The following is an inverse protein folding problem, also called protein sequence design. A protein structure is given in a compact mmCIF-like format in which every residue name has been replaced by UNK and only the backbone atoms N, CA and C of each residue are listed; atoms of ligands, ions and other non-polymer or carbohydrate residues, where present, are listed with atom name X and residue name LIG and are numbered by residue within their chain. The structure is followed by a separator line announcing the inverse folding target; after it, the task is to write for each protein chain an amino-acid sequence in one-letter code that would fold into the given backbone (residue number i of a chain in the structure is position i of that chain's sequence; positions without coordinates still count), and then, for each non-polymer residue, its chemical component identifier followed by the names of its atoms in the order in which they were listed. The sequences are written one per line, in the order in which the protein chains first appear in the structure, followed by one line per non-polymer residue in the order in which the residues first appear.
data_IF_559325695072
#
_entry.id   IF_559325695072
#
_cell.length_a   1.000
_cell.length_b   1.000
_cell.length_c   1.000
_cell.angle_alpha   90.00
_cell.angle_beta   90.00
_cell.angle_gamma   90.00
#
_symmetry.space_group_name_H-M   'P 1'
#
loop_
_entity.id
_entity.type
_entity.pdbx_description
1 polymer ?
#
# COMPACT_ATOMS: atom_id res chain seq x y z
N UNK A 1 2.66 2.50 6.36
CA UNK A 1 1.75 1.83 7.87
C UNK A 1 2.15 1.41 8.63
N UNK A 2 3.16 0.69 9.09
CA UNK A 2 3.83 0.37 10.77
C UNK A 2 4.43 1.84 11.13
N UNK A 3 4.84 2.57 10.02
CA UNK A 3 5.74 3.91 10.48
C UNK A 3 4.79 4.80 10.74
N UNK A 4 3.37 4.81 9.92
CA UNK A 4 2.23 5.71 10.68
C UNK A 4 1.44 5.57 11.42
N UNK A 5 2.08 4.45 12.53
CA UNK A 5 1.47 4.08 13.53
C UNK A 5 2.27 4.44 14.66
N UNK A 6 3.84 4.79 14.10
CA UNK A 6 4.30 5.75 15.61
C UNK A 6 4.48 7.30 14.84
N UNK A 7 4.84 7.84 16.19
CA UNK A 7 4.70 9.23 15.13
C UNK A 7 6.24 9.83 15.34
N UNK A 8 6.70 8.76 14.53
CA UNK A 8 7.64 9.31 13.68
C UNK A 8 8.10 10.46 12.73
N UNK A 9 8.94 11.22 12.87
CA UNK A 9 9.24 12.70 11.56
C UNK A 9 10.11 12.04 10.68
N UNK A 10 10.93 11.43 11.21
CA UNK A 10 12.04 10.87 10.73
C UNK A 10 11.88 9.20 10.03
N UNK A 11 12.86 8.85 9.42
CA UNK A 11 12.56 7.15 9.00
C UNK A 11 13.49 6.11 10.14
N UNK A 12 12.95 5.61 10.72
CA UNK A 12 13.62 4.59 11.62
C UNK A 12 13.49 3.08 11.00
N UNK A 13 14.85 2.68 11.37
CA UNK A 13 15.13 0.73 10.41
C UNK A 13 14.34 0.05 12.25
N UNK A 14 13.64 -0.87 11.11
CA UNK A 14 12.57 -1.95 12.05
C UNK A 14 12.75 -3.12 11.31
N UNK A 15 13.21 -4.48 12.01
CA UNK A 15 13.00 -5.65 11.40
C UNK A 15 11.57 -5.98 11.23
N UNK A 16 11.25 -6.46 9.91
CA UNK A 16 9.29 -6.93 10.38
C UNK A 16 9.58 -8.11 9.53
N UNK A 17 8.89 -9.50 10.18
CA UNK A 17 8.99 -10.41 9.72
C UNK A 17 7.04 -10.69 10.03
N UNK A 18 6.53 -11.26 8.77
CA UNK A 18 5.21 -11.80 8.15
C UNK A 18 5.11 -13.01 8.08
N UNK A 19 4.34 -13.65 8.90
CA UNK A 19 3.05 -14.96 8.50
C UNK A 19 2.00 -14.46 8.58
N UNK A 20 1.25 -15.21 7.75
CA UNK A 20 -0.37 -15.22 7.29
C UNK A 20 -0.69 -16.48 6.46
N UNK A 21 -2.51 -16.50 6.43
CA UNK A 21 -2.67 -17.25 5.66
C UNK A 21 -3.95 -16.20 4.94
N UNK A 22 -4.48 -17.14 4.17
CA UNK A 22 -5.79 -16.35 3.33
C UNK A 22 -6.19 -17.54 2.46
N UNK A 23 -7.30 -17.15 2.45
CA UNK A 23 -8.48 -18.23 1.60
C UNK A 23 -8.43 -18.06 0.33
N UNK A 24 -9.30 -17.00 -0.38
CA UNK A 24 -8.91 -17.03 -2.16
C UNK A 24 -8.10 -15.67 -2.36
N UNK A 25 -8.54 -15.22 -4.02
CA UNK A 25 -7.65 -14.43 -4.41
C UNK A 25 -8.42 -13.76 -5.44
N UNK A 26 -9.38 -12.49 -5.45
CA UNK A 26 -10.11 -12.11 -6.09
C UNK A 26 -9.30 -11.04 -7.28
N UNK A 27 -9.93 -10.92 -8.52
CA UNK A 27 -9.18 -10.41 -9.83
C UNK A 27 -10.69 -9.23 -10.15
N UNK A 28 -10.58 -8.03 -9.12
CA UNK A 28 -11.46 -6.99 -9.69
C UNK A 28 -11.54 -5.88 -10.85
N UNK A 29 -11.93 -5.32 -11.78
CA UNK A 29 -11.74 -5.29 -12.76
C UNK A 29 -11.50 -3.67 -12.61
N UNK A 30 -10.30 -3.49 -12.92
CA UNK A 30 -10.05 -1.68 -12.98
C UNK A 30 -9.64 -0.86 -13.86
N UNK A 31 -10.65 0.62 -14.52
CA UNK A 31 -9.74 1.24 -15.30
C UNK A 31 -8.59 1.89 -15.80
N UNK A 32 -7.57 1.12 -16.01
CA UNK A 32 -6.19 2.06 -15.65
C UNK A 32 -6.16 3.00 -16.61
N UNK A 33 -5.74 3.97 -16.18
CA UNK A 33 -5.37 5.53 -16.97
C UNK A 33 -3.73 5.33 -17.04
N UNK A 34 -2.87 5.47 -18.60
CA UNK A 34 -1.76 5.45 -19.17
C UNK A 34 -1.27 6.98 -19.37
N UNK A 35 0.25 7.34 -18.51
CA UNK A 35 0.65 8.46 -19.21
C UNK A 35 2.26 8.10 -19.41
N UNK A 36 2.38 8.83 -20.57
CA UNK A 36 3.64 8.47 -21.14
C UNK A 36 3.92 10.28 -21.01
N UNK A 37 5.02 10.29 -20.07
CA UNK A 37 5.90 11.22 -20.11
C UNK A 37 6.56 11.80 -21.54
N UNK A 38 5.96 13.53 -21.51
CA UNK A 38 6.01 13.90 -22.73
C UNK A 38 5.41 13.69 -24.02
N UNK A 39 4.16 12.86 -24.27
CA UNK A 39 3.60 12.27 -25.17
C UNK A 39 2.29 13.31 -25.30
N UNK A 40 2.56 14.30 -26.19
CA UNK A 40 1.05 14.74 -27.13
C UNK A 40 0.00 14.34 -26.89
N UNK A 41 -0.70 15.05 -27.09
CA UNK A 41 -2.17 14.29 -26.87
C UNK A 41 -2.46 14.03 -28.81
N UNK A 42 -2.93 13.20 -28.76
CA UNK A 42 -3.34 12.13 -30.29
C UNK A 42 -4.56 11.36 -30.49
N UNK A 43 -5.75 12.04 -31.43
CA UNK A 43 -6.96 11.04 -31.04
C UNK A 43 -7.00 9.94 -31.36
N UNK A 44 -6.05 9.48 -31.92
CA UNK A 44 -5.89 8.50 -32.60
C UNK A 44 -5.61 6.96 -31.09
N UNK A 45 -4.63 7.85 -30.69
CA UNK A 45 -3.94 7.04 -29.72
C UNK A 45 -4.50 6.85 -28.36
N UNK A 46 -4.73 8.32 -28.00
CA UNK A 46 -5.64 9.05 -26.43
C UNK A 46 -6.56 8.98 -26.17
N UNK A 47 -7.45 8.47 -25.53
CA UNK A 47 -9.27 8.52 -25.03
C UNK A 47 -9.49 9.97 -24.27
N UNK A 48 -8.41 10.17 -23.75
CA UNK A 48 -8.22 11.88 -22.81
C UNK A 48 -7.19 12.56 -23.11
N UNK A 49 -7.69 13.95 -22.84
CA UNK A 49 -6.53 14.94 -22.95
C UNK A 49 -6.17 15.80 -21.34
N UNK A 50 -5.15 16.03 -20.97
CA UNK A 50 -5.26 16.91 -19.76
C UNK A 50 -3.82 17.49 -20.27
N UNK A 51 -3.71 19.10 -20.42
CA UNK A 51 -2.77 19.98 -20.09
C UNK A 51 -1.54 19.67 -21.37
N UNK A 52 -2.32 19.25 -22.40
CA UNK A 52 -1.61 19.43 -23.49
C UNK A 52 -1.08 17.84 -23.81
N UNK A 53 -0.92 17.03 -22.81
CA UNK A 53 -0.97 15.28 -23.07
C UNK A 53 -2.01 14.48 -23.23
N UNK A 54 -1.50 13.29 -23.67
CA UNK A 54 -2.41 12.04 -24.59
C UNK A 54 -2.41 11.35 -22.80
N UNK A 55 -3.83 10.55 -22.51
CA UNK A 55 -4.09 9.71 -21.68
C UNK A 55 -4.64 8.41 -22.50
N UNK A 56 -4.11 7.45 -22.29
CA UNK A 56 -4.63 6.03 -22.45
C UNK A 56 -5.45 5.75 -21.49
N UNK A 57 -6.88 5.26 -21.89
CA UNK A 57 -7.38 4.45 -20.85
C UNK A 57 -7.97 3.13 -21.72
N UNK A 58 -7.74 1.88 -20.67
CA UNK A 58 -7.72 0.57 -20.54
C UNK A 58 -7.93 -0.11 -19.36
N UNK A 59 -8.89 -1.28 -19.92
CA UNK A 59 -9.27 -2.26 -18.75
C UNK A 59 -7.78 -2.73 -18.04
N UNK A 60 -8.10 -3.16 -16.89
CA UNK A 60 -6.92 -3.85 -15.82
C UNK A 60 -7.41 -4.64 -15.17
N UNK A 61 -6.84 -5.38 -14.57
CA UNK A 61 -7.49 -6.12 -13.15
C UNK A 61 -6.47 -5.84 -11.65
N UNK A 62 -6.84 -5.87 -10.64
CA UNK A 62 -6.38 -5.01 -9.35
C UNK A 62 -6.09 -7.15 -8.46
N UNK A 63 -5.67 -7.21 -8.20
CA UNK A 63 -5.24 -8.68 -7.86
C UNK A 63 -5.50 -8.57 -6.10
N UNK A 64 -6.65 -9.08 -4.93
CA UNK A 64 -6.55 -8.63 -3.82
C UNK A 64 -6.91 -10.03 -3.64
N UNK A 65 -6.30 -10.17 -1.99
CA UNK A 65 -6.04 -11.45 -0.94
C UNK A 65 -7.92 -11.32 -0.44
N UNK A 66 -8.25 -11.79 -0.44
CA UNK A 66 -9.58 -12.24 0.33
C UNK A 66 -9.14 -13.23 2.29
N UNK A 67 -9.99 -12.75 3.29
CA UNK A 67 -9.90 -13.40 4.32
C UNK A 67 -8.62 -13.46 4.41
N UNK A 68 -7.79 -12.80 4.87
CA UNK A 68 -6.61 -12.69 5.34
C UNK A 68 -5.78 -12.70 6.81
N UNK A 69 -5.74 -13.45 7.42
CA UNK A 69 -4.87 -13.39 8.72
C UNK A 69 -3.75 -13.13 8.56
N UNK A 70 -3.21 -12.50 9.22
CA UNK A 70 -1.71 -11.44 8.64
C UNK A 70 -1.23 -11.65 10.57
N UNK A 71 0.09 -12.12 11.08
CA UNK A 71 0.69 -12.03 12.37
C UNK A 71 1.47 -10.72 11.73
N UNK A 72 2.33 -9.89 12.42
CA UNK A 72 3.57 -8.79 12.56
C UNK A 72 3.85 -9.09 13.39
N UNK A 73 5.49 -9.65 13.11
CA UNK A 73 6.58 -9.24 14.24
C UNK A 73 7.53 -8.33 14.10
N UNK A 74 7.00 -7.16 14.64
CA UNK A 74 7.98 -6.20 14.42
C UNK A 74 9.47 -5.98 15.33
N UNK A 75 10.41 -6.02 15.30
CA UNK A 75 11.65 -5.57 16.12
C UNK A 75 12.31 -4.27 15.60
N UNK A 76 12.32 -3.37 16.46
CA UNK A 76 12.66 -1.55 16.58
C UNK A 76 14.35 -2.64 16.66
N UNK A 77 15.33 -1.63 15.76
CA UNK A 77 16.67 -1.98 15.90
C UNK A 77 17.51 -1.57 16.94
N UNK A 78 17.05 -0.19 17.16
CA UNK A 78 17.35 0.72 18.33
C UNK A 78 16.93 0.70 19.97
N UNK A 79 17.64 0.32 20.91
CA UNK A 79 17.01 -0.20 22.56
C UNK A 79 16.14 1.03 22.63
N UNK A 80 16.16 2.51 22.50
CA UNK A 80 15.42 3.55 22.99
C UNK A 80 14.03 3.03 22.56
N UNK A 81 13.64 2.67 21.08
CA UNK A 81 12.46 3.23 20.79
C UNK A 81 11.73 1.54 21.32
N UNK A 82 12.30 0.53 21.98
CA UNK A 82 11.36 -0.46 22.08
C UNK A 82 10.07 -0.03 23.27
N UNK A 83 10.27 0.75 24.09
CA UNK A 83 9.72 1.79 25.20
C UNK A 83 8.02 2.07 24.56
N UNK A 84 8.56 3.05 23.08
CA UNK A 84 7.22 3.11 22.82
C UNK A 84 6.83 2.37 21.53
N UNK A 85 6.91 1.20 21.32
CA UNK A 85 6.16 -0.23 20.85
C UNK A 85 5.52 -0.62 21.86
N UNK A 86 5.67 -1.10 23.14
CA UNK A 86 5.38 -1.46 24.66
C UNK A 86 4.02 -0.54 25.06
N UNK A 87 4.17 0.45 25.36
CA UNK A 87 3.37 1.50 25.78
C UNK A 87 1.99 1.16 24.99
N UNK A 88 1.69 0.86 23.04
CA UNK A 88 1.30 1.28 22.10
C UNK A 88 0.47 -0.17 22.04
N UNK A 89 1.10 -1.40 22.79
CA UNK A 89 0.77 -2.88 22.60
C UNK A 89 -0.74 -3.18 23.87
N UNK A 90 -0.51 -2.03 24.44
CA UNK A 90 -2.37 -2.27 25.78
C UNK A 90 -3.30 -1.90 25.02
N UNK A 91 -3.04 -1.13 23.48
CA UNK A 91 -4.19 -0.71 22.89
C UNK A 91 -4.84 -0.99 21.94
N UNK A 92 -3.98 -2.23 21.14
CA UNK A 92 -4.99 -2.91 20.06
C UNK A 92 -5.56 -4.17 20.42
N UNK A 93 -6.47 -3.87 21.38
CA UNK A 93 -7.72 -5.18 21.78
C UNK A 93 -8.87 -5.22 21.40
N UNK A 94 -8.93 -4.63 20.43
CA UNK A 94 -10.59 -4.17 19.81
C UNK A 94 -10.92 -5.47 19.95
N UNK A 95 -11.88 -6.32 20.57
CA UNK A 95 -12.64 -7.33 20.44
C UNK A 95 -13.57 -7.28 19.29
N UNK A 96 -13.98 -8.14 18.35
CA UNK A 96 -14.86 -8.74 17.61
C UNK A 96 -16.22 -8.50 18.12
#
# INVERSE_FOLDING_TARGET
MIHNLCPYKEYHPIKISIQGKYISKTNDLYTRYEFKSGAKYNKSRHQMETGGYGIIRGVSTIKLLSQVQLILHIRPETVGEKKVFQKRKKFVSMKS
#
